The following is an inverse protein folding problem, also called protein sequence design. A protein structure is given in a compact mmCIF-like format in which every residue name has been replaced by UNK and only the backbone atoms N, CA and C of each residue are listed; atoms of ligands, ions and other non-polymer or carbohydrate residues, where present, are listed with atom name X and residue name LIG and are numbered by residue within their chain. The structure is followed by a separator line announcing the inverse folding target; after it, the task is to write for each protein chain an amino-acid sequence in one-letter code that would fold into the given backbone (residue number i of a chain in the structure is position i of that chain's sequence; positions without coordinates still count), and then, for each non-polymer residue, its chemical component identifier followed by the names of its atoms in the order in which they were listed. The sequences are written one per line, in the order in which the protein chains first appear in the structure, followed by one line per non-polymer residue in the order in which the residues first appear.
data_IF_234843658130
#
_entry.id   IF_234843658130
#
_cell.length_a   1.000
_cell.length_b   1.000
_cell.length_c   1.000
_cell.angle_alpha   90.00
_cell.angle_beta   90.00
_cell.angle_gamma   90.00
#
_symmetry.space_group_name_H-M   'P 1'
#
loop_
_entity.id
_entity.type
_entity.pdbx_description
1 polymer ?
#
# COMPACT_ATOMS: atom_id res chain seq x y z
N UNK A 1 -72.48 1.77 29.12
CA UNK A 1 -71.85 3.04 29.05
C UNK A 1 -70.53 2.79 29.33
N UNK A 2 -69.58 3.07 27.63
CA UNK A 2 -68.59 2.92 27.53
C UNK A 2 -67.67 4.23 28.41
N UNK A 3 -66.09 3.55 28.75
CA UNK A 3 -65.00 4.79 28.92
C UNK A 3 -64.12 3.86 28.27
N UNK A 4 -63.41 4.54 27.39
CA UNK A 4 -62.23 4.02 26.82
C UNK A 4 -61.15 4.78 26.82
N UNK A 5 -60.28 4.51 28.30
CA UNK A 5 -58.97 5.37 28.38
C UNK A 5 -57.90 5.06 27.28
N UNK A 6 -57.74 6.35 26.23
CA UNK A 6 -56.44 5.70 25.77
C UNK A 6 -55.65 6.57 26.07
N UNK A 7 -54.42 6.05 26.92
CA UNK A 7 -53.01 6.43 27.46
C UNK A 7 -52.31 6.70 25.62
N UNK A 8 -52.08 7.89 25.49
CA UNK A 8 -50.90 8.46 24.80
C UNK A 8 -49.94 8.45 25.31
N UNK A 9 -49.00 7.23 24.64
CA UNK A 9 -47.54 6.81 25.35
C UNK A 9 -46.72 7.48 24.13
N UNK A 10 -46.15 8.95 24.23
CA UNK A 10 -45.25 9.29 23.48
C UNK A 10 -43.87 8.71 23.58
N UNK A 11 -43.51 7.71 22.87
CA UNK A 11 -41.94 7.25 22.87
C UNK A 11 -41.48 8.09 21.98
N UNK A 12 -40.12 8.52 22.60
CA UNK A 12 -39.35 9.54 22.29
C UNK A 12 -38.43 8.61 21.53
N UNK A 13 -38.16 8.44 20.44
CA UNK A 13 -37.27 7.57 19.25
C UNK A 13 -35.87 8.42 19.56
N UNK A 14 -34.74 7.84 20.76
CA UNK A 14 -33.44 8.49 20.37
C UNK A 14 -32.93 7.51 19.17
N UNK A 15 -32.69 8.84 18.02
CA UNK A 15 -32.07 8.81 16.81
C UNK A 15 -30.24 8.79 17.64
N UNK A 16 -29.88 7.97 18.00
CA UNK A 16 -28.31 7.36 18.17
C UNK A 16 -27.41 8.23 16.68
N UNK A 17 -26.81 9.57 16.98
CA UNK A 17 -26.14 9.97 16.03
C UNK A 17 -24.83 9.27 16.11
N UNK A 18 -24.30 8.13 15.31
CA UNK A 18 -23.45 7.88 15.43
C UNK A 18 -22.30 8.91 15.67
N UNK A 19 -21.26 9.07 16.42
CA UNK A 19 -20.46 9.85 16.32
C UNK A 19 -19.38 8.86 14.92
N UNK A 20 -18.61 10.48 14.07
CA UNK A 20 -17.82 10.33 13.17
C UNK A 20 -16.31 8.87 13.68
N UNK A 21 -16.20 7.81 13.06
CA UNK A 21 -15.22 7.76 13.80
C UNK A 21 -13.68 7.94 13.04
N UNK A 22 -13.19 7.71 14.45
CA UNK A 22 -11.71 8.61 14.79
C UNK A 22 -10.96 8.03 13.70
N UNK A 23 -10.19 8.36 12.92
CA UNK A 23 -9.23 8.23 11.70
C UNK A 23 -7.86 7.67 12.55
N UNK A 24 -7.66 6.56 12.44
CA UNK A 24 -6.48 5.70 12.74
C UNK A 24 -5.08 6.24 12.28
N UNK A 25 -3.86 6.33 13.23
CA UNK A 25 -3.08 7.05 13.12
C UNK A 25 -1.88 6.22 12.17
N UNK A 26 -1.84 6.93 11.02
CA UNK A 26 -0.76 6.28 10.70
C UNK A 26 0.92 5.85 11.20
N UNK A 27 1.57 4.68 10.84
CA UNK A 27 2.56 4.06 11.90
C UNK A 27 3.19 3.51 10.73
N UNK A 28 4.52 3.55 11.27
CA UNK A 28 5.59 3.03 10.45
C UNK A 28 5.53 1.66 9.74
N UNK A 29 6.08 1.61 8.84
CA UNK A 29 5.77 0.24 7.35
C UNK A 29 7.28 0.02 7.04
N UNK A 30 7.79 -0.94 6.96
CA UNK A 30 9.03 -1.19 5.79
C UNK A 30 8.10 -2.39 4.86
N UNK A 31 8.05 -2.31 3.64
CA UNK A 31 7.67 -3.42 2.90
C UNK A 31 9.11 -3.91 1.66
N UNK A 32 9.75 -4.85 1.81
CA UNK A 32 10.37 -5.54 0.73
C UNK A 32 9.86 -6.19 -0.48
N UNK A 33 10.19 -5.82 -1.84
CA UNK A 33 10.36 -6.90 -2.77
C UNK A 33 11.14 -6.93 -3.21
N UNK A 34 11.51 -8.52 -3.65
CA UNK A 34 12.50 -8.84 -4.00
C UNK A 34 12.12 -9.86 -5.97
N UNK A 35 13.28 -9.26 -6.54
CA UNK A 35 13.59 -10.19 -7.88
C UNK A 35 14.79 -10.90 -8.33
N UNK A 36 14.74 -11.74 -8.74
CA UNK A 36 16.16 -12.26 -9.43
C UNK A 36 16.77 -11.63 -10.58
N UNK A 37 18.25 -11.94 -10.53
CA UNK A 37 18.90 -11.42 -11.47
C UNK A 37 18.39 -11.74 -12.81
N UNK A 38 17.15 -12.52 -13.46
CA UNK A 38 16.72 -12.35 -14.64
C UNK A 38 15.06 -11.71 -14.32
N UNK A 39 15.12 -10.37 -13.28
CA UNK A 39 13.86 -9.60 -12.97
C UNK A 39 12.62 -10.80 -12.96
N UNK A 40 12.55 -11.91 -12.92
CA UNK A 40 11.67 -12.72 -11.81
C UNK A 40 10.99 -12.20 -10.75
N UNK A 41 9.98 -12.19 -9.95
CA UNK A 41 9.86 -12.24 -8.90
C UNK A 41 9.40 -13.25 -8.29
N UNK A 42 10.48 -12.90 -6.58
CA UNK A 42 10.54 -13.77 -5.93
C UNK A 42 9.53 -14.06 -4.85
N UNK A 43 9.46 -13.28 -4.48
CA UNK A 43 8.53 -12.43 -2.84
C UNK A 43 8.76 -11.02 -2.43
N UNK A 44 7.65 -10.59 -1.68
CA UNK A 44 7.36 -9.74 -0.61
C UNK A 44 7.68 -10.18 1.04
N UNK A 45 7.91 -9.07 1.18
CA UNK A 45 7.64 -9.15 2.93
C UNK A 45 7.34 -7.70 3.78
N UNK A 46 6.59 -7.55 4.57
CA UNK A 46 6.19 -6.74 5.36
C UNK A 46 6.86 -6.49 6.98
N UNK A 47 7.28 -5.57 7.56
CA UNK A 47 7.68 -5.70 9.38
C UNK A 47 6.98 -3.87 9.65
N UNK A 48 6.32 -3.71 10.67
CA UNK A 48 6.11 -2.67 11.73
C UNK A 48 4.54 -2.72 11.48
N UNK A 49 3.83 -1.79 11.07
CA UNK A 49 2.59 -1.69 11.74
C UNK A 49 1.74 -3.08 11.51
N UNK A 50 2.53 -3.80 9.95
CA UNK A 50 1.53 -5.33 9.72
C UNK A 50 3.25 -5.79 9.50
N UNK A 51 2.89 -7.00 10.06
CA UNK A 51 4.25 -8.02 9.23
C UNK A 51 3.22 -9.24 8.45
N UNK A 52 3.65 -9.49 7.21
CA UNK A 52 3.47 -10.53 6.18
C UNK A 52 4.45 -10.67 5.03
N UNK A 53 3.90 -11.79 4.36
CA UNK A 53 4.96 -12.04 3.03
C UNK A 53 4.06 -13.21 2.20
N UNK A 54 4.80 -12.62 0.93
CA UNK A 54 3.80 -13.69 -0.34
C UNK A 54 4.81 -13.45 -1.24
N UNK A 55 4.00 -13.84 -2.55
CA UNK A 55 4.67 -13.75 -4.05
C UNK A 55 3.92 -12.06 -3.98
N UNK A 56 4.45 -11.80 -4.98
CA UNK A 56 3.90 -10.69 -5.82
C UNK A 56 4.10 -10.43 -7.38
N UNK A 57 3.17 -9.38 -8.33
CA UNK A 57 2.94 -9.40 -9.77
C UNK A 57 3.40 -8.16 -10.22
N UNK A 58 4.20 -7.80 -11.08
CA UNK A 58 4.37 -6.37 -11.83
C UNK A 58 2.80 -6.50 -12.85
N UNK A 59 2.06 -5.62 -12.31
CA UNK A 59 0.51 -5.25 -13.37
C UNK A 59 1.13 -4.67 -14.44
N UNK A 60 1.89 -3.50 -14.22
CA UNK A 60 1.71 -2.35 -15.09
C UNK A 60 3.66 -1.90 -14.85
N UNK A 61 3.78 -1.65 -15.75
CA UNK A 61 5.27 -0.49 -16.43
C UNK A 61 5.47 0.68 -17.62
N UNK A 62 5.28 1.81 -17.15
CA UNK A 62 5.73 2.26 -18.08
C UNK A 62 6.89 3.48 -17.69
N UNK A 63 8.04 3.34 -18.57
CA UNK A 63 9.08 4.30 -18.15
C UNK A 63 9.32 5.20 -19.69
N UNK A 64 9.49 6.25 -19.01
CA UNK A 64 9.93 7.72 -20.27
C UNK A 64 10.86 8.62 -19.91
N UNK A 65 11.58 9.06 -21.02
CA UNK A 65 12.62 9.61 -21.02
C UNK A 65 11.90 11.29 -21.34
N UNK A 66 11.69 12.42 -20.93
CA UNK A 66 11.88 13.45 -21.66
C UNK A 66 13.45 13.85 -21.81
N UNK A 67 13.58 14.38 -23.38
CA UNK A 67 15.00 13.88 -24.06
C UNK A 67 16.33 13.52 -23.49
N UNK A 68 16.27 12.60 -22.27
CA UNK A 68 17.62 12.42 -21.54
C UNK A 68 18.16 11.66 -21.41
N UNK A 69 19.48 11.41 -22.13
CA UNK A 69 20.10 9.93 -22.13
C UNK A 69 20.54 9.15 -20.87
N UNK A 70 20.16 10.38 -19.80
CA UNK A 70 20.68 9.53 -17.99
C UNK A 70 19.85 9.90 -17.22
N UNK A 71 18.25 9.93 -17.70
CA UNK A 71 17.17 9.98 -16.64
C UNK A 71 16.10 9.80 -17.32
N UNK A 72 15.34 8.78 -16.12
CA UNK A 72 14.16 8.44 -16.78
C UNK A 72 12.80 7.95 -15.72
N UNK A 73 11.77 8.82 -15.92
CA UNK A 73 10.87 8.53 -15.14
C UNK A 73 9.93 6.94 -15.10
N UNK A 74 9.83 6.41 -14.47
CA UNK A 74 8.85 5.57 -14.33
C UNK A 74 7.43 5.06 -13.15
N UNK A 75 5.93 4.66 -13.99
CA UNK A 75 5.38 4.23 -12.96
C UNK A 75 5.15 2.84 -12.96
N UNK A 76 5.31 1.95 -11.48
CA UNK A 76 5.01 0.76 -11.91
C UNK A 76 3.94 0.19 -10.72
N UNK A 77 3.09 -0.50 -11.40
CA UNK A 77 1.96 -1.31 -10.41
C UNK A 77 2.04 -2.47 -10.54
N UNK A 78 2.11 -3.06 -8.94
CA UNK A 78 1.89 -4.20 -8.55
C UNK A 78 0.86 -4.94 -7.32
N UNK A 79 1.01 -5.89 -7.39
CA UNK A 79 -0.05 -6.56 -6.62
C UNK A 79 0.77 -7.63 -5.58
N UNK A 80 0.47 -7.46 -4.58
CA UNK A 80 1.05 -8.16 -3.27
C UNK A 80 -0.04 -9.46 -2.83
N UNK A 81 0.16 -10.60 -2.95
CA UNK A 81 -0.77 -11.16 -2.51
C UNK A 81 -0.34 -12.39 -1.78
N UNK A 82 -1.24 -12.99 -0.30
CA UNK A 82 -0.86 -13.48 0.78
C UNK A 82 -1.98 -14.66 1.07
N UNK A 83 -1.72 -15.39 2.48
CA UNK A 83 -2.68 -16.00 2.86
C UNK A 83 -4.12 -14.78 3.65
N UNK A 84 -3.52 -13.73 3.59
CA UNK A 84 -4.86 -12.80 4.30
C UNK A 84 -5.32 -12.14 3.21
N UNK A 85 -5.33 -11.84 1.61
CA UNK A 85 -5.58 -11.20 1.05
C UNK A 85 -4.12 -10.71 0.10
N UNK A 86 -5.25 -9.14 -1.05
CA UNK A 86 -3.93 -8.91 -1.85
C UNK A 86 -3.99 -7.34 -1.38
N UNK A 87 -2.85 -6.69 -1.39
CA UNK A 87 -3.05 -5.29 -1.83
C UNK A 87 -2.15 -4.70 -2.89
N UNK A 88 -2.08 -3.56 -3.51
CA UNK A 88 -1.74 -3.25 -4.75
C UNK A 88 -0.76 -1.74 -4.31
N UNK A 89 0.08 -1.65 -4.82
CA UNK A 89 0.91 -0.33 -4.96
C UNK A 89 1.37 0.20 -5.93
N UNK A 90 1.12 1.29 -6.41
CA UNK A 90 1.67 2.10 -7.22
C UNK A 90 2.66 3.19 -6.76
N UNK A 91 4.07 2.56 -7.70
CA UNK A 91 5.24 3.40 -7.71
C UNK A 91 5.32 4.43 -8.46
N UNK A 92 5.81 5.57 -8.01
CA UNK A 92 6.39 6.63 -9.01
C UNK A 92 8.08 6.69 -9.14
N UNK A 93 8.90 6.37 -9.94
CA UNK A 93 10.12 6.13 -9.62
C UNK A 93 10.50 7.21 -10.65
N UNK A 94 11.78 7.58 -10.41
CA UNK A 94 12.92 8.29 -11.13
C UNK A 94 14.51 7.98 -11.02
N UNK A 95 15.50 8.08 -12.03
CA UNK A 95 16.75 6.99 -12.19
C UNK A 95 17.22 8.67 -13.08
N UNK A 96 18.44 8.73 -12.49
CA UNK A 96 19.30 9.25 -12.44
C UNK A 96 20.93 9.17 -12.74
N UNK A 97 21.40 8.75 -13.97
CA UNK A 97 22.58 8.50 -14.11
C UNK A 97 24.02 9.26 -13.52
N UNK A 98 23.98 10.48 -13.95
CA UNK A 98 24.68 11.38 -13.14
C UNK A 98 24.87 11.44 -11.63
N UNK A 99 24.10 11.38 -10.92
CA UNK A 99 24.04 11.10 -9.36
C UNK A 99 24.38 10.00 -9.19
N UNK A 100 24.89 8.99 -9.99
CA UNK A 100 25.01 7.17 -9.41
C UNK A 100 23.55 6.75 -9.91
N UNK A 101 23.88 5.78 -9.33
CA UNK A 101 22.61 4.91 -9.46
C UNK A 101 22.03 4.46 -8.76
N UNK A 102 20.93 5.63 -8.19
CA UNK A 102 20.41 6.11 -7.79
C UNK A 102 18.66 5.68 -8.35
N UNK A 103 18.29 5.29 -7.93
CA UNK A 103 16.87 4.58 -8.95
C UNK A 103 15.67 4.88 -7.38
N UNK A 104 15.14 5.25 -7.38
CA UNK A 104 13.80 5.46 -6.39
C UNK A 104 12.73 6.46 -6.29
N UNK A 105 11.70 6.35 -5.30
CA UNK A 105 10.87 7.59 -5.13
C UNK A 105 9.79 7.45 -4.24
N UNK A 106 8.39 7.36 -4.78
CA UNK A 106 7.42 7.21 -3.85
C UNK A 106 6.50 6.23 -4.10
N UNK A 107 5.66 5.43 -3.32
CA UNK A 107 4.85 4.77 -3.38
C UNK A 107 3.82 4.88 -2.50
N UNK A 108 2.61 4.14 -3.22
CA UNK A 108 1.12 4.69 -2.37
C UNK A 108 0.67 2.93 -2.73
N UNK A 109 -0.19 2.65 -1.39
CA UNK A 109 -1.01 1.63 -1.48
C UNK A 109 -2.81 2.18 -1.88
N UNK A 110 -3.15 1.68 -3.05
CA UNK A 110 -4.25 2.10 -3.93
C UNK A 110 -5.50 1.29 -3.47
N UNK A 111 -5.30 -0.17 -3.65
CA UNK A 111 -6.56 -1.16 -2.97
C UNK A 111 -6.22 -2.00 -2.21
N UNK A 112 -6.80 -2.99 -1.82
CA UNK A 112 -6.39 -4.32 -0.72
C UNK A 112 -8.00 -5.04 -0.76
N UNK A 113 -7.80 -6.13 -0.77
CA UNK A 113 -9.14 -7.16 -0.30
C UNK A 113 -8.38 -7.98 0.92
N UNK A 114 -9.47 -8.91 1.52
CA UNK A 114 -9.66 -9.46 2.79
C UNK A 114 -8.71 -8.89 3.73
N UNK A 115 -7.84 -9.07 4.87
CA UNK A 115 -7.31 -8.64 5.97
C UNK A 115 -6.54 -7.29 5.66
N UNK A 116 -6.78 -6.77 4.49
CA UNK A 116 -6.03 -5.54 3.66
C UNK A 116 -7.09 -4.95 3.16
N UNK A 117 -7.80 -4.97 3.01
CA UNK A 117 -9.16 -4.10 2.46
C UNK A 117 -9.45 -2.79 3.27
N UNK A 118 -9.14 -2.39 4.06
CA UNK A 118 -8.91 -0.98 4.91
C UNK A 118 -7.50 -0.45 4.99
N UNK A 119 -6.99 -1.40 4.17
CA UNK A 119 -4.99 -0.94 4.38
C UNK A 119 -4.35 0.48 3.28
N UNK A 120 -4.53 1.34 3.43
CA UNK A 120 -4.11 2.87 3.21
C UNK A 120 -2.54 2.79 3.53
N UNK A 121 -1.55 3.73 2.84
CA UNK A 121 -0.49 3.84 2.98
C UNK A 121 0.82 4.92 2.19
N UNK A 122 1.88 5.51 2.24
CA UNK A 122 2.48 5.68 1.36
C UNK A 122 3.75 6.01 2.07
N UNK A 123 4.76 6.25 1.46
CA UNK A 123 6.13 6.76 1.45
C UNK A 123 7.59 7.02 0.19
N UNK A 124 8.72 5.88 0.65
CA UNK A 124 9.50 6.18 -0.42
C UNK A 124 10.16 4.80 -0.46
N UNK A 125 10.53 4.68 -1.74
CA UNK A 125 11.05 3.55 -2.26
C UNK A 125 13.10 4.00 -2.89
N UNK A 126 13.45 2.23 -2.63
CA UNK A 126 14.49 2.72 -3.33
C UNK A 126 14.73 1.29 -3.62
N UNK A 127 15.53 0.82 -4.73
CA UNK A 127 15.91 -0.23 -5.24
C UNK A 127 17.72 -0.43 -4.91
N UNK A 128 18.30 -1.51 -5.16
CA UNK A 128 19.24 -2.17 -4.67
C UNK A 128 19.77 -3.60 -4.58
N UNK A 129 21.21 -3.70 -5.51
CA UNK A 129 21.51 -5.23 -5.82
C UNK A 129 22.07 -5.87 -4.45
N UNK A 130 21.52 -7.01 -3.92
CA UNK A 130 21.65 -7.30 -2.70
C UNK A 130 23.39 -8.47 -3.31
N UNK A 131 24.35 -7.77 -2.42
CA UNK A 131 25.68 -8.19 -2.60
C UNK A 131 26.02 -9.81 -2.90
N UNK A 132 25.18 -10.70 -1.95
CA UNK A 132 25.23 -11.73 -2.05
C UNK A 132 24.55 -12.67 -3.23
N UNK A 133 23.59 -12.51 -3.34
CA UNK A 133 22.43 -13.23 -4.17
C UNK A 133 22.78 -12.60 -5.72
N UNK A 134 22.91 -11.35 -6.58
CA UNK A 134 22.66 -10.57 -7.05
C UNK A 134 21.12 -10.02 -7.60
N UNK A 135 20.41 -10.36 -6.48
CA UNK A 135 18.93 -9.91 -6.67
C UNK A 135 18.65 -8.49 -6.27
N UNK A 136 17.92 -8.18 -6.85
CA UNK A 136 17.12 -6.16 -7.32
C UNK A 136 16.33 -6.27 -6.30
N UNK A 137 16.62 -5.83 -4.87
CA UNK A 137 15.57 -5.36 -3.72
C UNK A 137 15.22 -4.19 -3.49
N UNK A 138 13.79 -3.69 -3.60
CA UNK A 138 13.06 -3.19 -3.33
C UNK A 138 12.59 -2.42 -2.34
N UNK A 139 13.38 -1.50 -1.27
CA UNK A 139 13.09 -1.56 0.22
C UNK A 139 12.15 -0.18 -0.17
N UNK A 140 10.38 -0.32 0.60
CA UNK A 140 9.85 1.06 0.45
C UNK A 140 9.78 0.95 2.05
N UNK A 141 9.96 2.16 2.31
CA UNK A 141 9.96 2.88 4.03
C UNK A 141 8.91 4.03 4.22
N UNK A 142 8.00 3.98 5.00
CA UNK A 142 6.65 4.85 5.45
C UNK A 142 5.64 4.93 6.07
N UNK A 143 4.32 5.23 5.81
CA UNK A 143 3.51 4.71 6.76
C UNK A 143 1.96 4.36 6.66
N UNK A 144 1.75 3.42 6.81
CA UNK A 144 0.54 2.87 6.46
C UNK A 144 -0.61 3.00 7.88
N UNK A 145 -1.98 2.87 7.49
CA UNK A 145 -2.98 2.80 8.85
C UNK A 145 -4.02 1.97 8.16
N UNK A 146 -4.92 1.33 8.88
CA UNK A 146 -6.38 0.68 8.47
C UNK A 146 -7.17 1.38 8.76
N UNK A 147 -8.59 1.95 7.40
CA UNK A 147 -9.54 2.58 7.61
C UNK A 147 -10.84 2.59 7.03
#
# INVERSE_FOLDING_TARGET
MRRLSVLLGAGTLLIALAAPAAASSPTSTTIVLVRDSQFNEIGWSATGSFSDSGSWTSDFRQSGALPSPVAFQTILKTTETSALGTFRIEFQGHFNLPAGHDFGGTWVITQGTGAYAALHGGGTWSEADDANTGNLVFTLVGAVHFD
#
